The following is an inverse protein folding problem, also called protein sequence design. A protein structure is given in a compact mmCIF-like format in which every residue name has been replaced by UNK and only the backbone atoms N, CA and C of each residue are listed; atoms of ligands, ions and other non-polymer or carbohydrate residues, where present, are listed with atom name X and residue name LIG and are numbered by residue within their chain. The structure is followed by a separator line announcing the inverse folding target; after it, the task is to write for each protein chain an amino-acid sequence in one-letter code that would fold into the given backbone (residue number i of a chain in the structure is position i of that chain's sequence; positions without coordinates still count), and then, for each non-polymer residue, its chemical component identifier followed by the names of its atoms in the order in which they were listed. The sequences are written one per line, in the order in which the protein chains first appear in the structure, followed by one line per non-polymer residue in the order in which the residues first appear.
data_IF_062596410809
#
_entry.id   IF_062596410809
#
_cell.length_a   1.000
_cell.length_b   1.000
_cell.length_c   1.000
_cell.angle_alpha   90.00
_cell.angle_beta   90.00
_cell.angle_gamma   90.00
#
_symmetry.space_group_name_H-M   'P 1'
#
loop_
_entity.id
_entity.type
_entity.pdbx_description
1 polymer ?
#
# COMPACT_ATOMS: atom_id res chain seq x y z
N UNK A 1 22.46 -25.31 43.59
CA UNK A 1 22.49 -25.96 42.33
C UNK A 1 22.30 -24.91 41.35
N UNK A 2 23.12 -24.03 40.84
CA UNK A 2 22.75 -23.10 39.78
C UNK A 2 22.97 -23.45 38.70
N UNK A 3 21.51 -23.22 37.83
CA UNK A 3 21.31 -23.45 36.73
C UNK A 3 21.76 -22.28 35.71
N UNK A 4 22.78 -22.50 35.13
CA UNK A 4 23.56 -21.72 34.16
C UNK A 4 22.37 -22.05 32.77
N UNK A 5 21.73 -20.62 33.03
CA UNK A 5 21.61 -20.05 31.47
C UNK A 5 22.24 -19.85 30.66
N UNK A 6 22.82 -20.03 29.56
CA UNK A 6 23.61 -20.11 28.45
C UNK A 6 22.58 -19.41 27.54
N UNK A 7 22.62 -17.90 28.05
CA UNK A 7 22.42 -16.80 26.78
C UNK A 7 23.11 -17.21 25.47
N UNK A 8 22.36 -17.95 24.06
CA UNK A 8 22.72 -17.74 23.16
C UNK A 8 22.48 -16.51 22.90
N UNK A 9 24.02 -15.53 22.70
CA UNK A 9 24.20 -14.26 21.83
C UNK A 9 23.60 -14.86 20.18
N UNK A 10 22.69 -14.71 19.71
CA UNK A 10 22.34 -14.69 18.63
C UNK A 10 22.41 -13.16 18.26
N UNK A 11 23.61 -12.84 17.27
CA UNK A 11 24.15 -11.79 16.97
C UNK A 11 22.74 -11.03 15.81
N UNK A 12 22.02 -10.11 16.13
CA UNK A 12 21.14 -9.05 15.56
C UNK A 12 21.06 -9.62 14.14
N UNK A 13 20.57 -9.72 13.12
CA UNK A 13 21.18 -10.16 11.53
C UNK A 13 21.15 -8.40 11.26
N UNK A 14 21.94 -8.26 10.64
CA UNK A 14 22.54 -7.13 9.76
C UNK A 14 21.31 -6.43 8.59
N UNK A 15 20.38 -5.37 8.65
CA UNK A 15 19.65 -5.08 8.02
C UNK A 15 19.89 -3.77 7.17
N UNK A 16 20.22 -3.86 6.10
CA UNK A 16 20.12 -2.63 5.20
C UNK A 16 19.23 -2.10 4.93
N UNK A 17 18.97 -0.28 5.13
CA UNK A 17 17.63 -0.02 5.13
C UNK A 17 17.94 1.17 3.80
N UNK A 18 17.25 1.02 2.98
CA UNK A 18 17.64 1.83 1.53
C UNK A 18 16.17 2.72 1.27
N UNK A 19 15.90 3.92 1.37
CA UNK A 19 15.07 5.11 0.67
C UNK A 19 14.11 4.94 1.80
N UNK A 20 14.49 5.32 2.91
CA UNK A 20 14.17 5.09 4.28
C UNK A 20 13.38 6.77 4.69
N UNK A 21 13.98 7.32 4.09
CA UNK A 21 13.64 9.29 3.75
C UNK A 21 12.18 9.61 3.10
N UNK A 22 12.02 8.56 2.11
CA UNK A 22 10.94 8.65 1.40
C UNK A 22 9.82 8.00 1.60
N UNK A 23 8.55 9.02 1.32
CA UNK A 23 7.37 8.70 1.91
C UNK A 23 6.72 7.67 2.55
N UNK A 24 6.95 6.71 1.78
CA UNK A 24 7.03 5.34 2.35
C UNK A 24 7.94 4.32 3.23
N UNK A 25 9.00 5.21 2.95
CA UNK A 25 10.48 4.53 4.09
C UNK A 25 9.94 5.46 5.28
N UNK A 26 9.42 6.68 5.08
CA UNK A 26 9.39 7.33 6.96
C UNK A 26 8.26 6.32 7.31
N UNK A 27 6.97 6.53 6.58
CA UNK A 27 6.23 5.41 7.41
C UNK A 27 6.57 4.36 7.63
N UNK A 28 7.39 3.24 7.08
CA UNK A 28 7.78 1.96 7.48
C UNK A 28 8.78 2.43 8.89
N UNK A 29 9.69 3.12 8.61
CA UNK A 29 10.68 3.75 10.35
C UNK A 29 9.87 3.79 11.18
N UNK A 30 8.33 4.87 11.16
CA UNK A 30 7.75 5.08 12.28
C UNK A 30 6.75 3.50 12.74
N UNK A 31 6.44 2.64 11.91
CA UNK A 31 6.03 1.66 11.84
C UNK A 31 6.97 0.95 12.75
N UNK A 32 7.96 0.66 12.19
CA UNK A 32 9.45 -0.57 12.75
C UNK A 32 9.81 0.59 14.25
N UNK A 33 9.70 1.66 14.70
CA UNK A 33 9.87 2.38 15.33
C UNK A 33 8.70 2.33 16.65
N UNK A 34 7.39 2.59 16.19
CA UNK A 34 6.53 2.03 17.50
C UNK A 34 6.35 0.65 17.83
N UNK A 35 7.00 -0.86 16.74
CA UNK A 35 6.67 -1.90 17.09
C UNK A 35 7.98 -2.66 17.52
N UNK A 36 9.12 -1.66 18.27
CA UNK A 36 10.09 -2.39 18.32
C UNK A 36 10.62 -2.81 17.52
N UNK A 37 10.85 -3.27 16.39
CA UNK A 37 11.82 -3.94 15.57
C UNK A 37 13.14 -3.61 15.34
N UNK A 38 13.45 -2.31 15.60
CA UNK A 38 14.91 -1.95 15.63
C UNK A 38 15.71 -2.58 16.95
N UNK A 39 14.83 -3.05 17.82
CA UNK A 39 15.72 -3.89 18.97
C UNK A 39 16.01 -5.29 18.83
N UNK A 40 15.40 -5.81 17.69
CA UNK A 40 15.65 -6.86 17.34
C UNK A 40 17.01 -7.32 15.94
N UNK A 41 17.14 -6.19 15.47
CA UNK A 41 18.19 -5.98 13.95
C UNK A 41 19.62 -4.94 14.41
N UNK A 42 20.53 -4.91 13.88
CA UNK A 42 21.53 -4.10 13.46
C UNK A 42 21.28 -3.38 12.21
N UNK A 43 20.74 -2.00 12.77
CA UNK A 43 20.20 -1.65 11.00
C UNK A 43 21.52 -0.41 10.68
N UNK A 44 21.67 -0.67 9.19
CA UNK A 44 22.73 -0.49 8.54
C UNK A 44 21.82 0.67 7.55
N UNK A 45 21.54 2.20 7.65
CA UNK A 45 21.05 2.95 6.51
C UNK A 45 21.95 3.48 5.80
N UNK A 46 21.14 2.98 4.32
CA UNK A 46 22.10 3.75 2.90
C UNK A 46 21.47 4.37 2.19
N UNK A 47 22.32 5.22 1.89
CA UNK A 47 22.07 6.65 0.84
C UNK A 47 22.29 6.70 0.00
N UNK A 48 21.54 7.26 -1.36
CA UNK A 48 21.95 7.48 -3.05
C UNK A 48 22.38 8.99 -2.95
N UNK A 49 22.38 9.79 -2.34
CA UNK A 49 22.40 11.44 -2.25
C UNK A 49 23.32 11.79 -1.39
N UNK A 50 23.68 11.31 0.07
CA UNK A 50 24.31 11.50 1.64
C UNK A 50 25.15 10.51 2.16
N UNK A 51 26.01 9.79 0.94
CA UNK A 51 26.38 9.06 1.58
C UNK A 51 27.75 9.73 2.35
N UNK A 52 28.17 8.89 3.66
CA UNK A 52 29.24 9.02 4.46
C UNK A 52 28.54 10.55 5.63
N UNK A 53 27.32 10.81 5.37
CA UNK A 53 26.69 11.89 6.22
C UNK A 53 26.33 11.05 7.77
N UNK A 54 25.97 11.93 8.62
CA UNK A 54 25.47 10.86 9.85
C UNK A 54 24.34 10.74 9.85
N UNK A 55 23.84 9.02 9.98
CA UNK A 55 22.44 8.70 10.37
C UNK A 55 21.40 9.74 11.13
N UNK A 56 20.02 10.30 11.00
CA UNK A 56 20.01 10.97 11.94
C UNK A 56 18.63 10.55 12.84
N UNK A 57 18.39 10.92 14.01
CA UNK A 57 17.44 10.17 14.93
C UNK A 57 16.07 9.86 13.99
N UNK A 58 15.47 9.00 14.55
CA UNK A 58 14.12 8.79 14.06
C UNK A 58 13.22 9.39 15.00
N UNK A 59 12.05 10.26 14.69
CA UNK A 59 11.47 10.27 15.80
C UNK A 59 12.42 11.26 16.88
N UNK A 60 13.25 11.46 16.78
CA UNK A 60 14.11 12.28 18.18
C UNK A 60 14.95 10.93 18.86
N UNK A 61 14.51 9.40 18.60
CA UNK A 61 15.09 8.57 18.93
C UNK A 61 16.48 8.25 18.01
N UNK A 62 17.60 8.32 18.60
CA UNK A 62 18.89 7.08 18.19
C UNK A 62 18.51 5.96 17.74
N UNK A 63 18.65 5.59 16.89
CA UNK A 63 18.31 3.79 16.74
C UNK A 63 19.32 3.16 16.09
N UNK A 64 20.61 3.92 15.88
CA UNK A 64 21.90 3.38 15.27
C UNK A 64 22.69 2.68 16.99
N UNK A 65 23.47 1.74 16.54
CA UNK A 65 24.08 0.71 17.18
C UNK A 65 25.60 0.89 16.89
N UNK A 66 26.14 -0.11 16.08
CA UNK A 66 27.26 0.13 15.53
C UNK A 66 27.94 1.36 14.45
N UNK A 67 26.98 1.19 13.25
CA UNK A 67 26.91 1.94 11.92
C UNK A 67 26.28 3.50 12.10
N UNK A 68 27.15 4.54 12.34
CA UNK A 68 26.51 5.43 12.68
C UNK A 68 26.54 6.61 11.38
N UNK A 69 27.33 6.03 9.97
CA UNK A 69 27.10 6.60 9.29
C UNK A 69 26.37 6.26 8.07
N UNK A 70 25.78 7.45 7.13
CA UNK A 70 25.09 6.63 5.93
C UNK A 70 25.87 5.94 5.26
N UNK A 71 25.81 4.60 4.96
CA UNK A 71 26.30 4.27 3.67
C UNK A 71 25.90 4.51 2.12
N UNK A 72 26.71 4.26 1.06
CA UNK A 72 26.06 4.15 -0.70
C UNK A 72 25.84 3.21 -0.40
N UNK A 73 24.20 3.52 -0.92
CA UNK A 73 23.35 2.81 -1.55
C UNK A 73 23.64 1.84 -3.18
N UNK A 74 24.44 2.92 -3.31
CA UNK A 74 25.54 1.97 -4.84
C UNK A 74 26.43 0.81 -4.96
N UNK A 75 26.66 1.22 -3.60
CA UNK A 75 28.04 0.19 -2.96
C UNK A 75 27.71 -1.00 -3.09
N UNK A 76 27.50 -1.95 -3.67
CA UNK A 76 27.53 -3.79 -3.88
C UNK A 76 28.29 -4.13 -2.32
N UNK A 77 29.48 -3.80 -2.24
CA UNK A 77 30.26 -4.57 -1.68
C UNK A 77 29.60 -4.22 0.08
N UNK A 78 29.24 -3.02 -0.31
CA UNK A 78 28.47 -2.29 1.18
C UNK A 78 27.18 -2.67 1.96
N UNK A 79 26.45 -3.31 0.67
CA UNK A 79 25.41 -3.52 0.89
C UNK A 79 25.06 -5.76 0.95
N UNK A 80 26.44 -6.05 0.44
CA UNK A 80 26.05 -7.42 0.05
C UNK A 80 26.94 -8.09 1.77
N UNK A 81 27.17 -7.17 2.91
CA UNK A 81 27.21 -7.36 4.30
C UNK A 81 26.19 -7.34 4.45
N UNK A 82 25.07 -7.18 4.44
CA UNK A 82 23.58 -6.62 4.73
C UNK A 82 22.70 -8.47 4.69
N UNK A 83 22.27 -9.36 6.29
CA UNK A 83 21.48 -10.64 6.03
C UNK A 83 20.00 -10.25 5.34
N UNK A 84 19.78 -9.74 5.55
CA UNK A 84 18.65 -8.68 4.77
C UNK A 84 18.77 -6.98 3.69
N UNK A 85 18.39 -6.92 3.12
CA UNK A 85 17.76 -5.55 2.80
C UNK A 85 16.66 -5.21 2.53
N UNK A 86 16.26 -3.69 2.81
CA UNK A 86 14.57 -3.40 2.95
C UNK A 86 14.93 -2.21 2.04
N UNK A 87 14.35 -2.11 0.91
CA UNK A 87 14.09 -0.77 0.48
C UNK A 87 12.86 -0.47 -0.32
N UNK A 88 12.87 1.05 0.07
CA UNK A 88 11.85 1.64 -0.35
C UNK A 88 11.86 3.15 -1.55
N UNK A 89 13.11 2.14 -2.41
CA UNK A 89 14.10 3.53 -3.04
C UNK A 89 13.03 3.56 -4.60
N UNK A 90 12.18 2.63 -4.85
CA UNK A 90 11.46 2.75 -5.85
C UNK A 90 12.32 1.73 -6.79
N UNK A 91 11.81 1.52 -8.29
CA UNK A 91 11.95 0.66 -9.38
C UNK A 91 12.95 0.37 -10.09
N UNK A 92 13.51 1.92 -10.42
CA UNK A 92 14.94 2.05 -10.71
C UNK A 92 15.81 1.79 -10.19
N UNK A 93 15.91 1.86 -8.50
CA UNK A 93 17.24 1.47 -8.04
C UNK A 93 17.07 0.09 -7.72
N UNK A 94 15.86 -0.30 -7.95
CA UNK A 94 15.15 -2.09 -7.52
C UNK A 94 16.67 -2.44 -8.83
N UNK A 95 16.06 -2.36 -10.21
CA UNK A 95 16.46 -2.43 -11.56
C UNK A 95 18.02 -2.29 -11.38
N UNK A 96 18.86 -1.57 -11.31
CA UNK A 96 20.15 -0.96 -11.02
C UNK A 96 20.44 -2.07 -9.80
N UNK A 97 20.14 -2.19 -8.76
CA UNK A 97 21.14 -2.58 -8.08
C UNK A 97 20.64 -4.29 -7.38
N UNK A 98 19.59 -4.85 -7.58
CA UNK A 98 18.94 -6.25 -7.19
C UNK A 98 19.62 -6.88 -8.11
N UNK A 99 20.26 -6.93 -9.45
CA UNK A 99 20.85 -7.85 -10.66
C UNK A 99 22.37 -7.87 -9.54
N UNK A 100 22.44 -6.73 -9.86
CA UNK A 100 24.31 -6.52 -9.74
C UNK A 100 24.79 -7.12 -7.88
N UNK A 101 24.00 -7.11 -7.27
CA UNK A 101 23.94 -7.65 -6.02
C UNK A 101 23.64 -9.21 -5.87
N UNK A 102 22.71 -9.84 -6.67
CA UNK A 102 22.77 -11.16 -6.90
C UNK A 102 23.93 -11.56 -7.79
N UNK A 103 24.27 -11.19 -8.98
CA UNK A 103 25.45 -11.20 -9.83
C UNK A 103 27.10 -11.30 -8.59
N UNK A 104 27.01 -10.49 -8.00
CA UNK A 104 28.17 -10.14 -6.63
C UNK A 104 28.20 -11.84 -6.20
N UNK A 105 27.03 -12.86 -5.62
CA UNK A 105 27.05 -13.93 -4.98
C UNK A 105 25.95 -13.80 -3.82
N UNK A 106 25.19 -12.32 -3.82
CA UNK A 106 24.94 -12.24 -2.02
C UNK A 106 23.15 -13.10 -1.85
N UNK A 107 22.98 -14.07 -0.84
CA UNK A 107 22.26 -14.61 -0.95
C UNK A 107 21.54 -14.18 0.69
N UNK A 108 21.73 -13.13 0.53
CA UNK A 108 20.06 -12.74 1.58
C UNK A 108 19.19 -12.35 1.25
N UNK A 109 18.10 -11.53 2.06
CA UNK A 109 16.89 -11.58 1.72
C UNK A 109 16.46 -10.16 1.53
N UNK A 110 15.78 -10.11 0.15
CA UNK A 110 15.38 -8.70 -0.16
C UNK A 110 13.67 -8.41 -0.05
N UNK A 111 13.52 -7.56 0.41
CA UNK A 111 12.36 -6.94 0.62
C UNK A 111 11.80 -5.23 0.02
N UNK A 112 11.41 -5.24 -0.71
CA UNK A 112 10.73 -4.36 -1.95
C UNK A 112 9.54 -3.90 -1.88
N UNK A 113 9.41 -2.33 -2.02
CA UNK A 113 8.23 -1.49 -1.81
C UNK A 113 7.80 -1.78 -3.41
N UNK A 114 9.15 -1.49 -4.34
CA UNK A 114 8.72 -1.07 -5.95
C UNK A 114 8.02 -2.51 -6.28
N UNK A 115 7.61 -2.14 -7.60
CA UNK A 115 6.70 -3.05 -8.30
C UNK A 115 7.52 -3.84 -9.19
N UNK A 116 8.90 -3.44 -9.55
CA UNK A 116 9.56 -3.62 -10.62
C UNK A 116 9.75 -5.13 -10.80
N UNK A 117 9.96 -6.22 -9.58
CA UNK A 117 10.22 -7.77 -9.26
C UNK A 117 9.07 -8.29 -9.09
N UNK A 118 7.62 -7.39 -8.83
CA UNK A 118 6.47 -8.23 -8.32
C UNK A 118 5.63 -9.36 -9.29
N UNK A 119 6.06 -9.83 -10.22
CA UNK A 119 5.63 -10.67 -11.38
C UNK A 119 6.91 -11.49 -11.95
N UNK A 120 8.13 -11.38 -11.47
CA UNK A 120 9.35 -12.52 -11.09
C UNK A 120 8.43 -13.69 -10.45
N UNK A 121 9.23 -14.96 -11.19
CA UNK A 121 8.66 -16.24 -10.98
C UNK A 121 9.65 -16.36 -9.45
N UNK A 122 10.21 -16.27 -8.97
CA UNK A 122 11.20 -15.94 -8.13
C UNK A 122 10.92 -15.30 -6.52
N UNK A 123 10.02 -14.06 -7.51
CA UNK A 123 9.43 -13.14 -6.12
C UNK A 123 8.36 -13.51 -5.25
N UNK A 124 7.71 -13.43 -4.06
CA UNK A 124 6.56 -13.77 -3.46
C UNK A 124 6.04 -12.10 -3.12
N UNK A 125 4.63 -12.08 -3.78
CA UNK A 125 3.63 -10.55 -2.77
C UNK A 125 3.26 -11.29 -1.63
N UNK A 126 4.30 -10.08 -0.70
CA UNK A 126 3.54 -10.31 0.64
C UNK A 126 2.78 -9.36 1.21
N UNK A 127 1.83 -10.24 1.71
CA UNK A 127 0.49 -10.11 2.08
C UNK A 127 0.14 -10.94 3.50
N UNK A 128 0.61 -11.22 4.59
CA UNK A 128 0.53 -12.34 5.89
C UNK A 128 -0.81 -12.19 6.27
N UNK A 129 -1.91 -11.22 6.51
CA UNK A 129 -3.04 -11.59 6.90
C UNK A 129 -3.48 -12.37 5.62
N UNK A 130 -3.28 -12.49 4.58
CA UNK A 130 -3.75 -13.57 3.49
C UNK A 130 -3.32 -14.18 3.17
N UNK A 131 -1.93 -14.53 2.86
CA UNK A 131 -1.20 -15.54 2.54
C UNK A 131 -0.21 -16.00 3.19
N UNK A 132 -0.66 -15.86 4.37
CA UNK A 132 0.54 -16.49 5.08
C UNK A 132 1.30 -18.04 4.70
N UNK A 133 0.78 -18.92 4.16
CA UNK A 133 0.59 -20.14 3.70
C UNK A 133 1.66 -19.93 2.43
N UNK A 134 1.63 -19.44 1.65
CA UNK A 134 2.46 -19.09 0.28
C UNK A 134 3.53 -18.31 0.64
N UNK A 135 3.85 -17.63 1.55
CA UNK A 135 5.05 -17.22 2.26
C UNK A 135 5.75 -18.67 3.01
N UNK A 136 4.94 -19.21 3.84
CA UNK A 136 5.74 -20.07 4.67
C UNK A 136 5.93 -21.58 4.14
N UNK A 137 5.10 -21.74 2.77
CA UNK A 137 5.71 -22.65 1.18
C UNK A 137 7.21 -21.89 0.92
N UNK A 138 7.10 -20.96 0.20
CA UNK A 138 8.42 -20.02 -0.60
C UNK A 138 9.58 -19.98 0.51
N UNK A 139 9.68 -19.42 1.76
CA UNK A 139 10.33 -19.71 2.63
C UNK A 139 10.95 -21.53 2.80
N UNK A 140 10.28 -21.81 3.29
CA UNK A 140 10.92 -23.43 3.63
C UNK A 140 11.28 -24.26 1.72
N UNK A 141 11.09 -23.05 0.78
CA UNK A 141 11.72 -23.93 -0.23
C UNK A 141 13.46 -22.69 -0.68
N UNK A 142 13.53 -22.04 0.18
CA UNK A 142 14.69 -21.14 -0.25
C UNK A 142 14.33 -19.74 -0.57
N UNK A 143 13.09 -19.58 -0.26
CA UNK A 143 13.32 -17.83 -1.34
C UNK A 143 13.79 -16.89 -0.48
N UNK A 144 13.92 -16.05 -1.38
CA UNK A 144 14.74 -14.51 -0.97
C UNK A 144 14.11 -13.54 -1.15
N UNK A 145 13.25 -13.38 -1.62
CA UNK A 145 12.81 -12.31 -3.06
C UNK A 145 11.40 -12.10 -2.50
N UNK A 146 11.22 -11.17 -1.53
CA UNK A 146 9.64 -10.52 -1.09
C UNK A 146 9.26 -9.26 -1.25
N UNK A 147 8.25 -9.05 -1.92
CA UNK A 147 7.94 -7.31 -2.59
C UNK A 147 6.35 -7.37 -2.09
N UNK A 148 6.02 -5.83 -1.76
CA UNK A 148 4.72 -5.49 -1.46
C UNK A 148 4.31 -5.20 -2.33
N UNK A 149 2.42 -5.72 -2.24
CA UNK A 149 2.33 -5.73 -3.35
C UNK A 149 1.21 -4.50 -3.77
N UNK A 150 0.59 -4.63 -4.55
CA UNK A 150 -0.07 -2.90 -5.06
C UNK A 150 -0.97 -2.60 -3.89
N UNK A 151 -1.10 -1.35 -3.58
CA UNK A 151 -1.64 -0.61 -2.24
C UNK A 151 -3.15 -0.73 -2.19
N UNK A 152 -3.87 -0.75 -3.78
CA UNK A 152 -5.05 -1.12 -4.09
C UNK A 152 -5.58 -2.90 -3.52
N UNK A 153 -4.71 -3.28 -4.26
CA UNK A 153 -4.84 -5.23 -4.12
C UNK A 153 -4.92 -5.39 -2.70
N UNK A 154 -3.32 -5.16 -2.02
CA UNK A 154 -3.38 -5.49 -0.90
C UNK A 154 -4.66 -4.89 0.31
N UNK A 155 -5.49 -3.62 0.02
CA UNK A 155 -6.49 -3.10 0.52
C UNK A 155 -7.64 -4.14 0.37
N UNK A 156 -7.66 -4.46 -0.88
CA UNK A 156 -9.27 -5.12 -1.12
C UNK A 156 -8.93 -6.40 0.11
N UNK A 157 -7.89 -7.24 -0.66
CA UNK A 157 -7.60 -8.65 -0.16
C UNK A 157 -7.56 -8.40 1.56
N UNK A 158 -6.70 -7.62 2.21
CA UNK A 158 -7.60 -7.53 4.06
C UNK A 158 -8.85 -7.26 3.77
N UNK A 159 -9.69 -6.69 3.05
CA UNK A 159 -11.27 -6.45 3.38
C UNK A 159 -12.04 -7.57 2.97
N UNK A 160 -11.61 -8.34 1.86
CA UNK A 160 -12.00 -9.77 1.35
C UNK A 160 -11.47 -11.09 1.45
N UNK A 161 -10.39 -11.00 2.54
CA UNK A 161 -9.58 -12.05 2.97
C UNK A 161 -10.39 -13.08 3.02
N UNK A 162 -11.63 -13.14 3.80
CA UNK A 162 -12.60 -14.12 4.35
C UNK A 162 -13.26 -14.83 3.61
N UNK A 163 -13.84 -14.48 2.22
CA UNK A 163 -14.26 -14.64 0.77
C UNK A 163 -13.40 -15.53 0.00
N UNK A 164 -11.80 -15.01 -0.28
CA UNK A 164 -11.07 -15.13 -0.93
C UNK A 164 -10.43 -16.72 -0.97
N UNK A 165 -10.02 -16.62 0.92
CA UNK A 165 -9.50 -17.74 1.24
C UNK A 165 -10.37 -19.09 1.38
N UNK A 166 -11.67 -18.85 1.56
CA UNK A 166 -12.97 -19.51 1.16
C UNK A 166 -12.89 -20.37 0.07
N UNK A 167 -12.80 -19.43 -1.18
CA UNK A 167 -12.88 -20.20 -2.70
C UNK A 167 -13.86 -19.80 -3.17
N UNK A 168 -14.71 -18.46 -2.40
CA UNK A 168 -16.50 -18.54 -2.49
C UNK A 168 -16.52 -17.40 -3.53
N UNK A 169 -15.43 -16.49 -4.02
CA UNK A 169 -15.26 -15.60 -5.46
C UNK A 169 -15.26 -15.82 -6.85
N UNK A 170 -16.29 -16.01 -7.46
CA UNK A 170 -16.35 -15.94 -9.11
C UNK A 170 -15.35 -14.83 -9.56
N UNK A 171 -15.56 -14.17 -9.91
CA UNK A 171 -15.27 -12.40 -9.90
C UNK A 171 -15.41 -11.19 -9.49
N UNK A 172 -14.40 -10.55 -9.30
CA UNK A 172 -14.82 -8.74 -8.64
C UNK A 172 -14.76 -7.79 -9.50
N UNK A 173 -15.59 -6.88 -9.63
CA UNK A 173 -15.42 -5.95 -10.00
C UNK A 173 -14.65 -4.56 -9.43
N UNK A 174 -13.94 -3.98 -9.40
CA UNK A 174 -13.43 -2.60 -8.49
C UNK A 174 -13.21 -1.86 -8.90
N UNK A 175 -13.80 -0.29 -8.57
CA UNK A 175 -13.80 0.42 -8.49
C UNK A 175 -12.95 1.09 -7.80
N UNK A 176 -12.29 1.93 -7.65
CA UNK A 176 -11.02 2.39 -6.90
C UNK A 176 -11.13 3.82 -6.91
N UNK A 177 -11.20 4.75 -5.71
CA UNK A 177 -11.23 5.72 -5.24
C UNK A 177 -9.55 6.29 -4.94
N UNK A 178 -8.82 6.82 -5.81
CA UNK A 178 -6.96 6.81 -4.86
C UNK A 178 -7.03 7.91 -4.56
N UNK A 179 -6.53 8.06 -3.40
CA UNK A 179 -5.39 9.08 -2.75
C UNK A 179 -4.34 9.70 -3.74
N UNK A 180 -3.92 11.19 -3.58
CA UNK A 180 -3.43 11.55 -3.86
C UNK A 180 -1.71 10.89 -3.87
N UNK A 181 -1.47 10.73 -2.36
CA UNK A 181 -0.26 9.78 -1.95
C UNK A 181 0.51 8.62 -2.55
N UNK A 182 -1.03 7.62 -3.22
CA UNK A 182 -0.54 6.77 -4.51
C UNK A 182 0.45 7.21 -5.45
N UNK A 183 0.09 8.37 -5.89
CA UNK A 183 1.22 8.83 -7.11
C UNK A 183 2.25 10.01 -6.89
N UNK A 184 2.46 10.24 -4.98
CA UNK A 184 3.84 10.62 -4.52
C UNK A 184 3.64 11.79 -3.71
N UNK A 185 4.89 12.54 -3.03
CA UNK A 185 4.77 13.35 -2.02
C UNK A 185 4.46 14.94 -2.79
N UNK A 186 4.74 14.92 -4.16
CA UNK A 186 4.61 15.88 -4.64
C UNK A 186 3.51 15.91 -5.52
N UNK A 187 2.37 15.20 -5.92
CA UNK A 187 1.67 15.13 -6.00
C UNK A 187 0.60 15.71 -4.90
N UNK A 188 0.52 14.76 -3.44
CA UNK A 188 -0.01 15.16 -2.24
C UNK A 188 0.65 16.74 -2.07
N UNK A 189 1.38 17.67 -2.37
CA UNK A 189 1.92 18.71 -2.15
C UNK A 189 0.96 19.62 -3.13
N UNK A 190 0.92 19.46 -4.16
CA UNK A 190 0.13 19.88 -5.69
C UNK A 190 -1.31 19.64 -5.25
N UNK A 191 -2.08 19.25 -4.27
CA UNK A 191 -3.52 18.73 -4.38
C UNK A 191 -3.74 20.07 -3.26
N UNK A 192 -2.92 20.01 -2.25
CA UNK A 192 -2.95 20.93 -0.88
C UNK A 192 -2.60 22.69 -1.96
N UNK A 193 -1.78 22.71 -2.86
CA UNK A 193 -1.56 23.73 -3.41
C UNK A 193 -2.83 24.30 -3.84
N UNK A 194 -3.74 23.13 -5.01
CA UNK A 194 -5.12 23.05 -5.37
C UNK A 194 -5.90 23.95 -4.80
N UNK A 195 -6.55 23.18 -3.43
CA UNK A 195 -7.12 22.89 -2.48
C UNK A 195 -7.04 24.74 -2.35
N UNK A 196 -5.88 25.32 -1.87
CA UNK A 196 -5.68 26.88 -1.45
C UNK A 196 -5.95 27.47 -2.75
N UNK A 197 -5.69 27.33 -3.56
CA UNK A 197 -5.88 28.16 -4.75
C UNK A 197 -7.62 28.07 -5.28
N UNK A 198 -8.38 27.43 -5.25
CA UNK A 198 -9.74 27.48 -4.66
C UNK A 198 -9.98 28.29 -4.03
N UNK A 199 -9.96 27.92 -2.77
CA UNK A 199 -10.26 28.92 -1.54
C UNK A 199 -9.87 30.06 -1.82
N UNK A 200 -8.68 30.48 -2.09
CA UNK A 200 -8.71 31.98 -2.38
C UNK A 200 -9.22 32.59 -3.56
N UNK A 201 -9.56 31.88 -4.32
CA UNK A 201 -10.16 32.49 -5.36
C UNK A 201 -11.85 32.75 -5.30
N UNK A 202 -12.08 32.46 -3.89
CA UNK A 202 -13.64 32.91 -3.42
C UNK A 202 -13.72 33.11 -2.00
N UNK A 203 -12.31 33.64 -1.53
CA UNK A 203 -12.31 34.27 -0.37
C UNK A 203 -13.53 35.24 0.19
N UNK A 204 -13.72 36.13 -0.35
CA UNK A 204 -14.18 37.40 -0.23
C UNK A 204 -16.00 36.84 0.01
N UNK A 205 -16.65 35.87 -1.46
CA UNK A 205 -17.76 35.34 -1.49
C UNK A 205 -18.23 34.36 -0.47
N UNK A 206 -17.20 33.62 0.25
CA UNK A 206 -17.41 32.92 1.39
C UNK A 206 -17.23 33.35 2.59
N UNK A 207 -17.14 34.65 3.06
CA UNK A 207 -17.14 35.50 4.11
C UNK A 207 -18.28 36.73 4.21
N UNK A 208 -19.27 36.51 2.62
CA UNK A 208 -20.45 37.13 2.59
C UNK A 208 -21.49 36.35 2.53
N UNK A 209 -22.54 36.28 3.70
CA UNK A 209 -23.74 35.93 3.49
C UNK A 209 -24.29 35.68 2.60
N UNK A 210 -24.24 37.06 1.71
CA UNK A 210 -25.26 37.71 0.41
C UNK A 210 -25.03 37.22 -0.77
N UNK A 211 -23.49 36.20 -0.69
CA UNK A 211 -23.12 36.01 -2.17
C UNK A 211 -23.37 34.95 -2.08
N UNK A 212 -24.38 34.83 -3.71
CA UNK A 212 -25.04 33.78 -4.88
C UNK A 212 -23.56 32.66 -4.67
N UNK A 213 -24.12 31.29 -4.46
CA UNK A 213 -23.35 30.32 -4.71
C UNK A 213 -22.93 30.16 -6.08
N UNK A 214 -23.91 30.62 -7.15
CA UNK A 214 -23.50 30.05 -8.96
C UNK A 214 -22.47 31.15 -8.95
N UNK A 215 -22.04 32.01 -8.23
CA UNK A 215 -20.91 33.09 -8.64
C UNK A 215 -19.71 32.32 -8.09
N UNK A 216 -19.72 31.70 -6.89
CA UNK A 216 -18.51 30.79 -6.46
C UNK A 216 -18.43 29.94 -7.32
N UNK A 217 -19.60 29.32 -7.61
CA UNK A 217 -19.09 28.12 -8.50
C UNK A 217 -18.47 28.21 -9.88
N UNK A 218 -18.63 29.21 -10.26
CA UNK A 218 -18.42 29.93 -11.62
C UNK A 218 -16.79 30.53 -11.53
N UNK A 219 -16.58 31.09 -10.59
CA UNK A 219 -15.18 31.55 -10.12
C UNK A 219 -14.34 30.40 -9.79
N UNK A 220 -14.45 29.15 -9.03
CA UNK A 220 -14.13 28.25 -8.72
C UNK A 220 -13.83 27.01 -10.24
N UNK A 221 -15.02 27.08 -11.23
CA UNK A 221 -14.62 26.24 -12.49
C UNK A 221 -13.56 27.39 -13.25
N UNK A 222 -13.64 28.67 -13.28
CA UNK A 222 -12.48 29.66 -14.13
C UNK A 222 -11.07 29.14 -13.56
N UNK A 223 -10.88 29.70 -12.52
CA UNK A 223 -9.59 29.18 -11.49
C UNK A 223 -9.29 28.10 -11.70
N UNK A 224 -10.09 26.47 -11.81
CA UNK A 224 -9.56 25.03 -12.01
C UNK A 224 -8.81 25.12 -13.76
N UNK A 225 -9.37 26.13 -14.39
CA UNK A 225 -9.36 26.20 -15.96
C UNK A 225 -7.93 27.36 -16.12
N UNK A 226 -7.95 28.02 -14.92
CA UNK A 226 -6.37 29.02 -15.46
C UNK A 226 -5.02 28.50 -15.83
N UNK A 227 -4.11 28.94 -16.04
CA UNK A 227 -3.08 28.78 -16.59
C UNK A 227 -1.61 29.01 -15.65
N UNK A 228 -2.40 29.72 -14.41
CA UNK A 228 -2.00 29.43 -13.05
C UNK A 228 -2.18 28.16 -12.33
N UNK A 229 -2.94 27.54 -12.68
CA UNK A 229 -3.87 26.62 -11.79
C UNK A 229 -2.32 25.41 -11.52
N UNK A 230 -2.01 25.00 -10.31
CA UNK A 230 -0.96 24.14 -9.91
C UNK A 230 -1.47 22.81 -10.60
N UNK A 231 -1.06 22.02 -11.71
CA UNK A 231 -1.53 20.69 -12.35
C UNK A 231 -0.59 20.24 -13.05
N UNK A 232 0.60 20.64 -12.77
CA UNK A 232 2.17 20.15 -13.26
C UNK A 232 2.44 18.39 -12.86
N UNK A 233 2.14 18.37 -11.33
CA UNK A 233 2.55 16.54 -11.51
C UNK A 233 1.14 15.49 -11.30
N UNK A 234 0.07 16.38 -11.79
CA UNK A 234 -1.33 15.50 -11.90
C UNK A 234 -1.59 15.74 -13.68
N UNK A 235 -0.48 15.88 -14.55
CA UNK A 235 -0.10 16.00 -16.07
C UNK A 235 -1.24 16.80 -16.49
N UNK A 236 -1.28 17.83 -15.90
CA UNK A 236 -2.12 19.18 -16.48
C UNK A 236 -3.65 19.26 -15.90
N UNK A 237 -4.12 18.33 -15.64
CA UNK A 237 -5.27 18.15 -14.70
C UNK A 237 -5.47 18.41 -13.24
N UNK A 238 -6.61 19.18 -13.03
CA UNK A 238 -7.29 19.50 -11.75
C UNK A 238 -7.44 18.25 -10.89
N UNK A 239 -7.47 18.24 -9.60
CA UNK A 239 -7.30 16.85 -8.80
C UNK A 239 -8.37 17.76 -7.96
N UNK A 240 -8.09 18.78 -6.99
CA UNK A 240 -9.33 19.60 -6.02
C UNK A 240 -10.52 19.84 -6.83
N UNK A 241 -11.31 19.56 -6.04
CA UNK A 241 -12.47 19.49 -6.72
C UNK A 241 -12.73 18.79 -8.02
N UNK A 242 -12.29 18.15 -7.80
CA UNK A 242 -12.90 16.91 -9.44
C UNK A 242 -12.14 15.68 -9.11
N UNK A 243 -11.74 15.00 -10.41
CA UNK A 243 -11.14 13.52 -10.23
C UNK A 243 -10.23 13.48 -11.40
N UNK A 244 -9.49 12.11 -11.40
CA UNK A 244 -9.35 11.68 -12.87
C UNK A 244 -9.12 10.25 -13.38
N UNK A 245 -9.52 9.94 -14.16
CA UNK A 245 -10.37 8.73 -14.52
C UNK A 245 -9.42 7.66 -14.94
N UNK A 246 -7.95 7.98 -14.79
CA UNK A 246 -7.21 6.98 -15.42
C UNK A 246 -5.32 7.24 -14.67
N UNK A 247 -5.24 6.15 -14.20
CA UNK A 247 -3.90 6.02 -13.32
C UNK A 247 -3.12 4.79 -13.70
N UNK A 248 -1.18 5.42 -13.96
CA UNK A 248 -0.61 4.06 -14.61
C UNK A 248 -0.57 4.01 -16.00
N UNK A 249 0.16 3.55 -17.03
CA UNK A 249 0.28 3.70 -18.14
C UNK A 249 -0.52 2.74 -18.96
N UNK A 250 -1.06 3.22 -20.12
CA UNK A 250 -1.82 2.48 -20.81
C UNK A 250 -1.26 0.32 -21.16
N UNK A 251 -2.20 -0.41 -20.65
CA UNK A 251 -1.81 -1.59 -21.17
C UNK A 251 -2.51 -2.13 -22.29
N UNK A 252 -2.57 -3.78 -22.54
CA UNK A 252 -3.79 -4.23 -24.12
C UNK A 252 -4.94 -4.14 -23.48
N UNK A 253 -5.89 -3.92 -24.00
CA UNK A 253 -7.46 -4.50 -23.99
C UNK A 253 -8.05 -2.61 -23.26
N UNK A 254 -7.26 -1.81 -23.40
CA UNK A 254 -7.91 -0.36 -23.12
C UNK A 254 -7.26 -0.52 -21.25
N UNK A 255 -7.09 -1.31 -20.45
CA UNK A 255 -6.81 -1.31 -18.86
C UNK A 255 -5.73 -0.05 -19.24
N UNK A 256 -5.74 0.37 -18.05
CA UNK A 256 -4.08 1.10 -17.52
C UNK A 256 -3.59 -0.25 -16.85
N UNK A 257 -2.31 0.03 -16.68
CA UNK A 257 -1.50 -1.01 -15.73
C UNK A 257 -1.96 -1.05 -14.07
N UNK A 258 -1.94 -0.01 -13.68
CA UNK A 258 -2.78 0.13 -12.59
C UNK A 258 -4.54 -0.87 -12.17
N UNK A 259 -5.06 -1.13 -13.43
CA UNK A 259 -6.40 -1.92 -13.34
C UNK A 259 -5.71 -3.37 -13.66
N UNK A 260 -5.04 -3.17 -14.27
CA UNK A 260 -4.42 -4.90 -14.43
C UNK A 260 -3.89 -5.82 -13.13
N UNK A 261 -3.01 -4.91 -12.45
CA UNK A 261 -2.84 -5.40 -11.34
C UNK A 261 -3.79 -5.91 -10.08
N UNK A 262 -4.82 -5.63 -10.31
CA UNK A 262 -6.21 -5.60 -9.74
C UNK A 262 -6.03 -7.38 -9.87
N UNK A 263 -6.15 -8.20 -11.21
CA UNK A 263 -6.11 -9.37 -11.32
C UNK A 263 -4.90 -10.31 -11.04
N UNK A 264 -3.74 -9.44 -11.75
CA UNK A 264 -2.51 -9.92 -11.42
C UNK A 264 -1.89 -10.58 -10.34
N UNK A 265 -2.13 -9.65 -9.25
CA UNK A 265 -1.02 -9.49 -8.40
C UNK A 265 -2.34 -10.26 -7.10
N UNK A 266 -3.35 -9.88 -7.08
CA UNK A 266 -4.52 -10.88 -6.43
C UNK A 266 -4.23 -12.08 -6.82
N UNK A 267 -4.30 -12.93 -8.11
CA UNK A 267 -4.05 -14.12 -7.92
C UNK A 267 -2.86 -15.16 -7.30
N UNK A 268 -1.38 -13.94 -7.58
CA UNK A 268 -0.21 -14.29 -7.19
C UNK A 268 -0.03 -14.35 -5.77
N UNK A 269 -0.76 -13.48 -5.18
CA UNK A 269 -1.06 -13.30 -3.59
C UNK A 269 -1.78 -14.84 -3.25
N UNK A 270 -2.43 -14.84 -3.71
CA UNK A 270 -3.48 -16.45 -3.68
C UNK A 270 -2.66 -17.54 -3.94
N UNK A 271 -1.47 -17.38 -4.47
CA UNK A 271 -0.68 -18.75 -4.91
C UNK A 271 -1.53 -19.54 -5.91
N UNK A 272 -2.66 -18.73 -6.88
CA UNK A 272 -3.16 -18.70 -7.70
C UNK A 272 -2.86 -19.33 -9.02
N UNK A 273 -3.28 -19.38 -10.57
CA UNK A 273 -3.09 -19.60 -12.13
C UNK A 273 -2.57 -17.98 -12.18
N UNK A 274 -1.82 -17.74 -13.20
CA UNK A 274 -1.75 -16.57 -13.81
C UNK A 274 -3.41 -15.69 -14.05
N UNK A 275 -2.83 -14.66 -13.85
CA UNK A 275 -4.79 -13.60 -14.24
C UNK A 275 -4.66 -13.95 -16.04
N UNK A 276 -5.82 -14.11 -16.19
CA UNK A 276 -6.62 -14.75 -17.69
C UNK A 276 -6.24 -16.18 -17.83
N UNK A 277 -5.84 -17.05 -16.89
CA UNK A 277 -6.13 -18.19 -17.26
C UNK A 277 -6.85 -18.89 -16.26
N UNK A 278 -7.35 -20.67 -16.90
CA UNK A 278 -8.02 -21.26 -16.18
C UNK A 278 -7.93 -21.58 -14.83
N UNK A 279 -8.65 -21.46 -13.89
CA UNK A 279 -8.43 -20.95 -12.05
C UNK A 279 -8.25 -19.58 -11.41
N UNK A 280 -7.63 -18.39 -12.73
CA UNK A 280 -7.57 -17.50 -11.81
C UNK A 280 -9.10 -16.97 -11.30
N UNK A 281 -9.00 -15.98 -10.32
CA UNK A 281 -9.87 -15.10 -10.00
C UNK A 281 -10.27 -13.70 -11.16
N UNK A 282 -10.84 -13.44 -11.69
CA UNK A 282 -11.29 -12.22 -12.62
C UNK A 282 -11.34 -11.29 -11.57
N UNK A 283 -10.60 -10.28 -11.79
CA UNK A 283 -10.74 -9.10 -11.44
C UNK A 283 -10.26 -7.70 -11.91
N UNK A 284 -11.43 -6.65 -12.02
CA UNK A 284 -11.62 -5.80 -13.24
C UNK A 284 -12.03 -4.50 -12.62
N UNK A 285 -11.83 -3.69 -13.48
CA UNK A 285 -12.26 -2.19 -12.47
C UNK A 285 -11.41 -0.66 -13.22
N UNK A 286 -11.96 0.21 -12.91
CA UNK A 286 -11.77 1.63 -13.30
C UNK A 286 -10.94 2.30 -11.84
N UNK A 287 -9.83 2.60 -12.49
CA UNK A 287 -9.22 3.09 -11.38
C UNK A 287 -8.97 4.89 -11.17
N UNK A 288 -9.59 5.70 -10.18
CA UNK A 288 -9.94 6.99 -10.43
C UNK A 288 -9.28 7.69 -9.62
N UNK A 289 -8.07 8.77 -9.70
CA UNK A 289 -7.81 9.38 -8.51
C UNK A 289 -8.75 10.57 -8.08
N UNK A 290 -9.00 10.82 -6.50
CA UNK A 290 -9.50 11.55 -6.02
C UNK A 290 -8.66 12.76 -5.24
N UNK A 291 -9.17 13.57 -4.62
CA UNK A 291 -8.61 15.03 -3.73
C UNK A 291 -8.86 14.19 -2.25
N UNK A 292 -8.40 13.30 -2.30
CA UNK A 292 -8.07 12.44 -0.69
C UNK A 292 -7.01 12.69 -0.32
N UNK A 293 -6.10 12.87 0.57
CA UNK A 293 -4.83 13.00 0.39
C UNK A 293 -3.91 11.69 1.02
N UNK A 294 -4.61 10.75 1.71
CA UNK A 294 -4.13 9.82 1.89
C UNK A 294 -4.50 8.14 1.86
N UNK A 295 -6.05 7.93 1.95
CA UNK A 295 -6.67 6.73 2.32
C UNK A 295 -7.41 6.56 0.64
N UNK A 296 -7.05 4.94 0.37
CA UNK A 296 -7.50 4.42 -1.31
C UNK A 296 -9.19 4.10 -0.54
N UNK A 297 -9.93 4.70 -1.41
CA UNK A 297 -11.55 3.62 -0.88
C UNK A 297 -11.34 2.68 -2.42
N UNK A 298 -12.72 2.00 -2.29
CA UNK A 298 -13.01 0.99 -3.43
C UNK A 298 -14.30 0.37 -3.14
N UNK A 299 -15.28 0.84 -4.31
CA UNK A 299 -16.96 0.28 -4.25
C UNK A 299 -16.56 -1.29 -5.13
N UNK A 300 -17.22 -2.09 -4.18
CA UNK A 300 -16.52 -3.62 -5.21
C UNK A 300 -18.12 -4.00 -5.83
N UNK A 301 -18.23 -4.48 -6.68
CA UNK A 301 -19.40 -5.49 -7.24
C UNK A 301 -18.77 -7.15 -7.39
N UNK A 302 -19.30 -8.17 -6.25
CA UNK A 302 -18.44 -9.40 -6.12
C UNK A 302 -19.10 -10.09 -6.34
N UNK A 303 -19.02 -10.81 -7.41
CA UNK A 303 -20.11 -12.55 -8.05
C UNK A 303 -19.04 -13.53 -7.23
N UNK A 304 -20.35 -14.15 -6.09
CA UNK A 304 -20.30 -15.18 -5.22
C UNK A 304 -20.24 -16.54 -6.35
N UNK A 305 -19.74 -17.59 -5.86
CA UNK A 305 -20.01 -18.70 -6.82
C UNK A 305 -21.27 -19.61 -6.03
N UNK A 306 -21.96 -19.22 -5.44
CA UNK A 306 -23.79 -19.19 -5.21
C UNK A 306 -23.44 -18.46 -3.81
N UNK A 307 -25.14 -18.53 -3.68
CA UNK A 307 -25.67 -17.70 -2.86
C UNK A 307 -25.37 -18.38 -1.42
N UNK A 308 -24.97 -16.95 -0.83
CA UNK A 308 -24.78 -17.10 1.20
C UNK A 308 -25.43 -15.70 1.60
N UNK A 309 -25.90 -16.36 2.46
CA UNK A 309 -26.93 -15.68 3.55
C UNK A 309 -25.59 -14.32 3.97
N UNK A 310 -26.20 -12.82 3.88
CA UNK A 310 -25.42 -11.79 4.03
C UNK A 310 -24.56 -11.86 5.92
N UNK A 311 -25.51 -12.40 6.88
CA UNK A 311 -24.93 -12.92 8.11
C UNK A 311 -23.61 -13.40 8.03
N UNK A 312 -23.80 -14.66 7.36
CA UNK A 312 -22.82 -15.35 7.27
C UNK A 312 -21.30 -14.69 6.36
N UNK A 313 -22.00 -13.70 5.72
CA UNK A 313 -20.53 -13.25 4.61
C UNK A 313 -20.01 -12.33 5.86
N UNK A 314 -20.74 -11.50 6.70
CA UNK A 314 -20.33 -10.37 7.37
C UNK A 314 -19.38 -11.72 8.36
N UNK A 315 -19.75 -12.65 9.04
CA UNK A 315 -18.81 -13.19 9.77
C UNK A 315 -17.69 -13.85 9.58
N UNK A 316 -18.03 -14.08 8.33
CA UNK A 316 -16.49 -14.68 7.73
C UNK A 316 -15.52 -13.32 7.39
N UNK A 317 -15.91 -12.06 7.10
CA UNK A 317 -14.99 -11.29 6.77
C UNK A 317 -14.44 -10.15 8.07
N UNK A 318 -15.48 -10.70 9.05
CA UNK A 318 -15.31 -9.96 10.57
C UNK A 318 -14.07 -11.52 11.34
N UNK A 319 -14.01 -12.43 11.22
CA UNK A 319 -13.49 -13.14 11.94
C UNK A 319 -12.49 -13.54 11.31
N UNK A 320 -11.38 -12.84 10.10
CA UNK A 320 -10.81 -13.69 8.98
C UNK A 320 -9.26 -12.85 9.32
N UNK A 321 -8.93 -11.70 9.64
CA UNK A 321 -8.03 -11.17 10.69
C UNK A 321 -8.42 -9.95 11.23
N UNK A 322 -6.76 -9.50 12.19
CA UNK A 322 -7.25 -8.20 13.35
C UNK A 322 -7.26 -6.76 12.88
N UNK A 323 -7.29 -6.37 11.52
CA UNK A 323 -7.31 -5.23 11.08
C UNK A 323 -8.60 -5.01 10.21
N UNK A 324 -9.27 -6.51 9.50
CA UNK A 324 -10.96 -6.06 9.16
C UNK A 324 -11.92 -5.36 9.98
N UNK A 325 -12.86 -4.47 9.87
CA UNK A 325 -13.90 -4.01 10.39
C UNK A 325 -15.27 -4.66 9.75
N UNK A 326 -15.83 -5.24 10.26
CA UNK A 326 -17.40 -4.77 9.43
C UNK A 326 -17.86 -3.68 10.11
N UNK A 327 -18.30 -3.37 8.90
CA UNK A 327 -19.41 -1.70 9.53
C UNK A 327 -20.91 -2.10 9.34
N UNK A 328 -21.41 -1.68 9.69
CA UNK A 328 -23.14 -2.23 9.59
C UNK A 328 -23.70 -1.11 8.37
N UNK A 329 -24.31 -1.86 7.58
CA UNK A 329 -24.55 -1.41 6.09
C UNK A 329 -25.93 -0.11 7.06
N UNK A 330 -25.73 0.42 7.92
CA UNK A 330 -26.51 1.98 8.33
C UNK A 330 -25.69 3.09 7.87
N UNK A 331 -26.54 4.13 7.77
CA UNK A 331 -25.98 5.61 7.09
C UNK A 331 -25.63 6.09 7.92
N UNK A 332 -25.69 6.38 9.71
CA UNK A 332 -24.58 6.99 10.47
C UNK A 332 -23.56 6.23 10.73
N UNK A 333 -23.53 5.05 10.53
CA UNK A 333 -22.48 3.67 10.61
C UNK A 333 -21.26 4.21 9.59
N UNK A 334 -21.89 4.26 8.10
CA UNK A 334 -21.38 3.83 7.08
C UNK A 334 -20.40 5.35 6.97
N UNK A 335 -20.75 6.55 7.37
CA UNK A 335 -20.66 8.03 7.27
C UNK A 335 -19.36 8.30 8.02
N UNK A 336 -19.86 7.56 9.04
CA UNK A 336 -18.52 7.76 10.37
C UNK A 336 -17.61 6.97 10.32
N UNK A 337 -17.79 5.84 9.33
CA UNK A 337 -16.83 4.55 9.77
C UNK A 337 -16.00 4.55 8.53
N UNK A 338 -16.48 4.89 7.11
CA UNK A 338 -15.96 4.48 5.59
C UNK A 338 -15.51 5.12 5.29
N UNK A 339 -14.94 6.53 6.14
CA UNK A 339 -14.06 8.30 5.91
C UNK A 339 -12.81 7.54 5.37
N UNK A 340 -12.05 8.02 4.50
CA UNK A 340 -10.61 8.53 4.28
C UNK A 340 -10.04 9.06 5.24
N UNK A 341 -10.42 10.35 5.86
CA UNK A 341 -10.79 10.77 7.04
C UNK A 341 -10.19 10.15 7.96
N UNK A 342 -11.27 9.58 8.66
CA UNK A 342 -11.54 8.01 9.92
C UNK A 342 -10.21 7.27 9.82
N UNK A 343 -9.71 6.91 8.84
CA UNK A 343 -9.07 5.88 8.62
C UNK A 343 -7.62 6.36 8.68
N UNK A 344 -7.51 7.45 7.81
CA UNK A 344 -6.14 7.70 7.97
C UNK A 344 -5.24 7.47 9.06
N UNK A 345 -3.95 7.23 8.72
CA UNK A 345 -3.56 6.73 9.74
C UNK A 345 -3.16 5.68 10.51
N UNK A 346 -4.19 4.69 10.93
CA UNK A 346 -4.63 3.87 11.11
C UNK A 346 -4.43 2.30 10.52
N UNK A 347 -4.38 0.85 11.00
CA UNK A 347 -4.31 -0.33 10.17
C UNK A 347 -5.92 -1.04 10.41
N UNK A 348 -6.67 -0.23 10.91
CA UNK A 348 -7.80 -0.95 10.82
C UNK A 348 -8.50 -0.61 8.80
N UNK A 349 -8.86 -1.67 8.36
CA UNK A 349 -9.74 -1.45 6.99
C UNK A 349 -10.76 -2.38 7.03
N UNK A 350 -11.61 -0.84 7.28
CA UNK A 350 -12.93 -1.54 7.22
C UNK A 350 -13.71 -1.55 6.16
N UNK A 351 -14.60 -2.53 6.45
CA UNK A 351 -15.39 -3.21 4.56
C UNK A 351 -16.88 -3.10 5.82
N UNK A 352 -17.55 -1.90 4.67
CA UNK A 352 -19.17 -2.10 5.24
C UNK A 352 -19.95 -1.99 3.80
N UNK A 353 -21.18 -1.12 3.50
CA UNK A 353 -23.03 -1.26 2.24
C UNK A 353 -22.41 -2.54 1.87
N UNK A 354 -22.23 -3.76 3.02
CA UNK A 354 -22.76 -5.48 2.57
C UNK A 354 -24.00 -5.11 2.04
N UNK A 355 -24.11 -5.59 1.47
CA UNK A 355 -26.08 -6.26 0.93
C UNK A 355 -26.11 -7.07 -0.82
N UNK A 356 -27.05 -7.67 -0.90
CA UNK A 356 -27.33 -8.19 -2.16
C UNK A 356 -27.61 -7.34 -3.15
N UNK A 357 -27.34 -7.41 -4.75
CA UNK A 357 -27.83 -6.56 -5.45
C UNK A 357 -29.06 -6.93 -6.12
N UNK A 358 -29.65 -6.09 -6.75
CA UNK A 358 -30.70 -6.13 -7.72
C UNK A 358 -30.12 -7.27 -8.52
N UNK A 359 -28.87 -7.71 -9.12
CA UNK A 359 -28.82 -8.42 -10.21
C UNK A 359 -28.54 -10.04 -9.74
N UNK A 360 -29.39 -10.42 -8.52
CA UNK A 360 -29.47 -11.41 -8.02
C UNK A 360 -29.14 -11.88 -6.87
N UNK A 361 -29.15 -13.29 -6.21
CA UNK A 361 -29.00 -13.59 -4.58
C UNK A 361 -27.04 -13.88 -4.26
N UNK A 362 -26.37 -13.89 -5.58
CA UNK A 362 -24.96 -14.14 -5.72
C UNK A 362 -24.49 -13.02 -5.84
N UNK A 363 -25.20 -11.64 -6.09
CA UNK A 363 -24.18 -10.61 -6.23
C UNK A 363 -24.08 -9.38 -5.10
N UNK A 364 -22.86 -9.35 -4.60
CA UNK A 364 -22.61 -8.68 -3.43
C UNK A 364 -22.31 -7.83 -3.68
N UNK A 365 -22.62 -6.32 -3.32
CA UNK A 365 -22.18 -5.13 -3.08
C UNK A 365 -21.16 -4.88 -1.71
N UNK A 366 -20.41 -3.92 -1.95
CA UNK A 366 -19.15 -3.64 -0.94
C UNK A 366 -18.41 -2.25 -0.75
N UNK A 367 -17.84 -1.89 -0.02
CA UNK A 367 -17.37 -0.57 -0.30
C UNK A 367 -16.25 -1.13 1.67
N UNK A 368 -15.17 -0.48 0.73
CA UNK A 368 -14.03 -0.74 1.65
C UNK A 368 -12.87 0.39 1.80
N UNK A 369 -12.19 1.19 2.62
CA UNK A 369 -11.34 1.67 3.08
C UNK A 369 -10.57 1.47 3.60
N UNK A 370 -9.00 1.93 3.18
CA UNK A 370 -7.73 1.73 3.64
C UNK A 370 -6.86 2.93 3.86
N UNK A 371 -5.19 2.58 4.41
CA UNK A 371 -4.13 3.53 4.36
C UNK A 371 -3.21 3.48 3.66
N UNK A 372 -2.96 3.68 2.69
CA UNK A 372 -2.47 3.00 0.92
C UNK A 372 -0.85 3.28 1.80
N UNK A 373 -0.56 4.28 2.93
CA UNK A 373 0.85 4.14 3.29
C UNK A 373 1.09 3.07 3.90
N UNK A 374 0.22 2.66 5.02
CA UNK A 374 0.34 1.33 5.89
C UNK A 374 0.25 0.32 5.33
N UNK A 375 -1.22 -0.46 5.31
CA UNK A 375 -1.14 -2.04 4.32
C UNK A 375 -1.31 -1.96 3.33
N UNK A 376 -1.45 -0.62 1.84
CA UNK A 376 -0.35 -0.48 0.56
C UNK A 376 0.98 -0.53 0.30
N UNK A 377 1.47 -0.19 1.48
CA UNK A 377 3.13 0.05 1.03
C UNK A 377 4.18 -0.65 2.75
N UNK A 378 4.03 0.00 3.50
CA UNK A 378 5.28 0.13 4.52
C UNK A 378 4.80 -1.51 5.55
N UNK A 379 3.36 -1.49 5.48
CA UNK A 379 3.44 -2.63 7.22
C UNK A 379 3.52 -3.94 6.54
N UNK A 380 3.26 -4.09 4.85
CA UNK A 380 3.44 -5.71 4.63
C UNK A 380 4.84 -5.93 4.68
N UNK A 381 5.84 -4.90 4.52
CA UNK A 381 7.23 -4.83 4.27
C UNK A 381 7.76 -5.56 5.84
N UNK A 382 7.24 -4.58 6.95
CA UNK A 382 7.98 -4.85 8.12
C UNK A 382 7.28 -5.91 8.81
N UNK A 383 6.39 -6.76 8.51
CA UNK A 383 5.93 -7.57 8.97
C UNK A 383 6.31 -9.27 8.06
N UNK A 384 7.07 -8.90 6.98
CA UNK A 384 8.16 -9.84 6.27
C UNK A 384 9.35 -9.97 6.72
N UNK A 385 9.73 -8.62 7.47
CA UNK A 385 11.16 -8.22 8.37
C UNK A 385 10.50 -9.18 9.94
N UNK A 386 9.40 -9.14 10.17
CA UNK A 386 9.56 -9.86 11.54
C UNK A 386 9.01 -10.91 11.18
N UNK A 387 8.57 -12.12 10.09
CA UNK A 387 8.62 -13.11 9.63
C UNK A 387 10.23 -13.87 9.54
N UNK A 388 10.80 -13.23 9.41
CA UNK A 388 12.51 -13.50 8.83
C UNK A 388 12.74 -13.59 10.17
N UNK A 389 12.66 -12.73 11.19
CA UNK A 389 13.31 -12.74 12.45
C UNK A 389 12.89 -13.71 13.21
N UNK A 390 11.60 -13.83 13.05
CA UNK A 390 11.04 -15.05 13.99
C UNK A 390 11.60 -16.30 13.68
N UNK A 391 12.49 -16.77 13.02
CA UNK A 391 13.13 -18.38 12.19
C UNK A 391 14.83 -18.45 13.04
#
# INVERSE_FOLDING_TARGET
MATHQTSHSINAPLVGLVGWRGMVGSVLMDRMLAEGDFDLIEPVFFSTSNAGGDVPAINGRNITKSETKLQDANDIKALARCDIILTCQGGDYTKAIFPALRAAGWQGHWIDAASALRMNDDAVLVLDPVNRPVIDRALAAGGKNWIGGNCTVSLMMIAMGGLLKADLVEWISAMTYQAASGAGAQNMRELLLQMGALRDSVNTELNDPASWILDIDRKISATMRSAEFPTKNFRNTALAGSLIPWIDVPVENGQTKEEWKGGAECNKILGRPPFRTPGSIPIDGICVRIGAMRCHSQGLTVKLKKDIPLAEIEAMLAKDNAWVKVVPNEREATERELSPAKISGTLTVPIGRLHKLAMGPEYLGAFTVGDQLLWGAAEPLRRMLRILLER
#
